data_IF_964484047634
#
_entry.id   IF_964484047634
#
_cell.length_a   1.000
_cell.length_b   1.000
_cell.length_c   1.000
_cell.angle_alpha   90.00
_cell.angle_beta   90.00
_cell.angle_gamma   90.00
#
_symmetry.space_group_name_H-M   'P 1'
#
loop_
_entity.id
_entity.type
_entity.pdbx_description
1 polymer ?
#
# COMPACT_ATOMS: atom_id res chain seq x y z
N UNK A 1 11.67 -37.73 22.27
CA UNK A 1 11.77 -37.77 22.12
C UNK A 1 11.70 -37.02 20.99
N UNK A 2 11.75 -37.23 21.40
CA UNK A 2 11.62 -36.13 20.57
C UNK A 2 11.88 -35.90 19.90
N UNK A 3 11.51 -35.64 20.12
CA UNK A 3 11.84 -35.67 19.33
C UNK A 3 11.42 -34.99 18.68
N UNK A 4 12.09 -35.39 19.08
CA UNK A 4 11.40 -35.43 18.62
C UNK A 4 11.32 -34.11 17.97
N UNK A 5 11.29 -34.83 18.46
CA UNK A 5 11.45 -34.10 17.70
C UNK A 5 10.84 -33.76 16.86
N UNK A 6 11.37 -33.87 18.26
CA UNK A 6 10.94 -33.27 16.61
C UNK A 6 9.73 -33.27 16.17
N UNK A 7 8.87 -33.84 16.18
CA UNK A 7 7.65 -33.29 16.29
C UNK A 7 7.23 -31.72 15.76
N UNK A 8 7.73 -31.06 16.11
CA UNK A 8 7.42 -29.27 15.43
C UNK A 8 7.75 -29.06 14.12
N UNK A 9 8.04 -29.93 13.60
CA UNK A 9 8.26 -29.51 11.93
C UNK A 9 7.18 -29.62 11.29
N UNK A 10 6.32 -30.30 11.50
CA UNK A 10 5.05 -30.41 10.50
C UNK A 10 4.66 -28.90 10.40
N UNK A 11 4.27 -28.08 11.70
CA UNK A 11 4.09 -26.50 11.79
C UNK A 11 5.21 -25.86 10.83
N UNK A 12 6.24 -26.13 10.96
CA UNK A 12 6.97 -25.49 10.34
C UNK A 12 6.89 -25.31 8.65
N UNK A 13 6.93 -26.73 8.45
CA UNK A 13 6.57 -27.06 6.74
C UNK A 13 5.71 -26.35 6.01
N UNK A 14 4.62 -26.60 6.54
CA UNK A 14 2.90 -25.77 6.55
C UNK A 14 3.09 -24.25 6.10
N UNK A 15 4.66 -23.42 7.09
CA UNK A 15 4.38 -22.24 7.09
C UNK A 15 5.50 -21.90 5.70
N UNK A 16 6.12 -22.65 5.85
CA UNK A 16 7.32 -22.37 4.29
C UNK A 16 6.29 -22.29 3.41
N UNK A 17 5.46 -23.29 2.97
CA UNK A 17 4.78 -23.56 1.55
C UNK A 17 4.16 -22.25 1.96
N UNK A 18 3.22 -21.63 2.50
CA UNK A 18 2.63 -20.72 2.52
C UNK A 18 3.54 -19.01 1.86
N UNK A 19 4.74 -18.96 2.00
CA UNK A 19 5.50 -18.29 2.30
C UNK A 19 6.32 -18.54 0.52
N UNK A 20 6.41 -19.23 -0.11
CA UNK A 20 6.47 -19.16 -1.62
C UNK A 20 5.96 -18.49 -2.12
N UNK A 21 7.03 -17.32 -2.70
CA UNK A 21 6.78 -16.89 -3.40
C UNK A 21 7.24 -17.18 -5.19
N UNK A 22 6.34 -16.99 -6.20
CA UNK A 22 6.30 -16.88 -7.91
C UNK A 22 7.92 -15.95 -8.02
N UNK A 23 8.78 -16.17 -9.01
CA UNK A 23 9.75 -15.44 -9.43
C UNK A 23 9.44 -13.71 -9.67
N UNK A 24 7.65 -14.29 -10.46
CA UNK A 24 7.38 -12.88 -11.22
C UNK A 24 7.04 -11.62 -9.77
N UNK A 25 6.88 -11.98 -9.04
CA UNK A 25 6.09 -11.32 -7.82
C UNK A 25 7.91 -10.76 -6.95
N UNK A 26 8.49 -11.98 -6.95
CA UNK A 26 9.91 -11.96 -6.16
C UNK A 26 10.76 -10.40 -7.22
N UNK A 27 10.73 -10.16 -8.49
CA UNK A 27 10.84 -9.07 -9.14
C UNK A 27 9.95 -7.91 -9.10
N UNK A 28 8.80 -8.00 -8.64
CA UNK A 28 7.58 -6.87 -8.49
C UNK A 28 8.12 -6.58 -6.55
N UNK A 29 8.54 -7.18 -6.04
CA UNK A 29 9.41 -6.86 -4.79
C UNK A 29 10.43 -5.95 -4.80
N UNK A 30 11.26 -6.75 -5.53
CA UNK A 30 12.62 -6.07 -5.78
C UNK A 30 12.29 -4.14 -5.92
N UNK A 31 11.32 -4.31 -6.85
CA UNK A 31 11.25 -3.16 -7.93
C UNK A 31 10.56 -1.75 -6.73
N UNK A 32 9.68 -2.55 -6.22
CA UNK A 32 8.71 -1.53 -5.15
C UNK A 32 9.58 -1.39 -3.89
N UNK A 33 10.83 -2.09 -3.33
CA UNK A 33 11.93 -1.40 -2.52
C UNK A 33 12.30 -0.40 -2.87
N UNK A 34 12.77 0.15 -4.18
CA UNK A 34 13.26 0.67 -4.89
C UNK A 34 12.68 2.16 -4.91
N UNK A 35 11.46 1.93 -5.55
CA UNK A 35 10.37 3.21 -5.56
C UNK A 35 10.44 3.43 -4.04
N UNK A 36 10.02 2.60 -2.85
CA UNK A 36 9.90 3.17 -1.43
C UNK A 36 11.27 3.85 -1.39
N UNK A 37 12.18 3.76 -1.37
CA UNK A 37 13.54 4.46 -1.07
C UNK A 37 13.69 5.20 -1.69
N UNK A 38 13.21 5.53 -3.08
CA UNK A 38 13.34 6.67 -3.49
C UNK A 38 12.08 7.84 -3.26
N UNK A 39 10.96 7.34 -2.44
CA UNK A 39 10.22 7.87 -2.27
C UNK A 39 10.75 8.62 -0.60
N UNK A 40 11.17 7.87 0.36
CA UNK A 40 11.47 8.45 1.58
C UNK A 40 13.35 9.18 1.18
N UNK A 41 13.93 9.81 0.12
CA UNK A 41 14.61 10.08 -0.16
C UNK A 41 14.46 11.19 -1.11
N UNK A 42 13.38 11.43 -1.42
CA UNK A 42 12.67 12.53 -2.31
C UNK A 42 11.43 13.24 -1.95
N UNK A 43 11.18 12.72 -1.14
CA UNK A 43 9.53 12.97 -0.41
C UNK A 43 9.76 13.06 0.86
N UNK A 44 10.61 12.70 1.46
CA UNK A 44 10.76 12.45 3.17
C UNK A 44 9.60 11.43 3.20
N UNK A 45 9.50 11.50 4.94
CA UNK A 45 8.48 10.43 5.71
C UNK A 45 6.94 10.59 6.33
N UNK A 46 6.47 11.23 5.92
CA UNK A 46 5.66 11.84 6.31
C UNK A 46 3.97 11.28 5.68
N UNK A 47 2.51 11.38 6.05
CA UNK A 47 2.11 10.70 5.88
C UNK A 47 1.39 12.04 4.74
N UNK A 48 0.85 12.19 3.45
CA UNK A 48 0.52 13.08 2.15
C UNK A 48 -1.04 13.34 2.29
N UNK A 49 -2.12 12.36 3.55
CA UNK A 49 -3.31 12.37 3.72
C UNK A 49 -3.32 13.28 4.45
N UNK A 50 -2.67 13.87 5.77
CA UNK A 50 -2.51 14.65 6.71
C UNK A 50 -1.31 15.52 7.05
N UNK A 51 -0.39 14.98 6.70
CA UNK A 51 0.65 15.94 7.04
C UNK A 51 1.59 15.23 8.66
N UNK A 52 1.45 13.90 8.72
CA UNK A 52 1.76 13.78 10.19
C UNK A 52 2.81 12.60 10.12
N UNK A 53 4.03 12.90 10.88
CA UNK A 53 4.89 11.79 10.70
C UNK A 53 5.34 11.20 11.76
N UNK A 54 4.36 11.51 12.81
CA UNK A 54 4.72 10.48 14.58
C UNK A 54 3.36 9.51 14.58
N UNK A 55 3.27 9.11 13.20
CA UNK A 55 2.50 8.13 13.52
C UNK A 55 2.88 7.09 12.50
N UNK A 56 2.54 6.07 12.15
CA UNK A 56 2.75 4.97 11.28
C UNK A 56 2.27 5.14 10.37
N UNK A 57 3.12 4.43 9.29
CA UNK A 57 3.07 4.83 8.02
C UNK A 57 2.74 3.49 7.43
N UNK A 58 1.73 3.92 6.27
CA UNK A 58 1.93 2.67 5.21
C UNK A 58 1.97 3.45 3.56
N UNK A 59 2.63 2.40 2.81
CA UNK A 59 3.21 2.66 1.46
C UNK A 59 0.98 2.28 0.92
N UNK A 60 0.82 3.27 0.27
CA UNK A 60 -0.28 3.41 0.00
C UNK A 60 -0.13 3.62 -1.93
N UNK A 61 -1.18 2.83 -2.10
CA UNK A 61 -1.62 2.87 -4.18
C UNK A 61 -2.67 3.54 -3.88
N UNK A 62 -2.70 4.95 -4.92
CA UNK A 62 -3.85 5.60 -4.96
C UNK A 62 -4.60 5.01 -6.24
N UNK A 63 -4.01 4.11 -7.22
CA UNK A 63 -5.26 3.06 -7.88
C UNK A 63 -4.67 1.57 -7.49
N UNK A 64 -5.40 0.90 -6.98
CA UNK A 64 -5.04 -0.17 -6.42
C UNK A 64 -4.37 -1.36 -7.46
N UNK A 65 -3.31 -2.22 -6.82
CA UNK A 65 -2.49 -2.75 -7.11
C UNK A 65 -3.41 -3.93 -8.00
N UNK A 66 -4.51 -4.37 -7.36
CA UNK A 66 -5.06 -5.40 -8.54
C UNK A 66 -5.97 -4.65 -9.38
N UNK A 67 -6.12 -3.48 -9.70
CA UNK A 67 -6.92 -3.05 -10.64
C UNK A 67 -5.60 -2.78 -11.86
N UNK A 68 -4.79 -2.19 -11.72
CA UNK A 68 -4.08 -1.57 -12.56
C UNK A 68 -2.06 -2.65 -12.09
N UNK A 69 -1.94 -3.25 -12.53
CA UNK A 69 -0.74 -3.93 -12.43
C UNK A 69 0.45 -3.54 -12.99
N UNK A 70 0.25 -2.57 -14.03
CA UNK A 70 0.61 -1.76 -14.55
C UNK A 70 0.93 -0.48 -13.93
N UNK A 71 0.96 -0.07 -12.94
CA UNK A 71 0.69 0.95 -11.99
C UNK A 71 1.67 0.43 -10.71
N UNK A 72 1.66 -0.96 -10.39
CA UNK A 72 1.75 -1.18 -9.20
C UNK A 72 2.90 -0.58 -8.75
N UNK A 73 4.20 -0.66 -9.37
CA UNK A 73 5.46 0.23 -8.89
C UNK A 73 6.22 1.53 -9.85
N UNK A 74 4.64 1.88 -9.91
CA UNK A 74 4.44 3.60 -10.93
C UNK A 74 4.70 4.59 -9.26
N UNK A 75 6.10 5.24 -9.33
CA UNK A 75 5.97 6.15 -8.24
C UNK A 75 5.03 7.12 -8.16
N UNK A 76 4.24 7.51 -9.13
CA UNK A 76 3.37 8.52 -8.71
C UNK A 76 1.92 7.78 -8.20
N UNK A 77 1.93 6.34 -8.81
CA UNK A 77 0.90 5.59 -7.78
C UNK A 77 1.13 5.51 -6.37
N UNK A 78 1.74 5.67 -5.74
CA UNK A 78 2.46 5.38 -4.24
C UNK A 78 3.01 6.49 -3.61
N UNK A 79 2.37 6.32 -2.09
CA UNK A 79 2.46 7.46 -1.47
C UNK A 79 2.71 6.70 0.16
N UNK A 80 2.86 7.81 1.04
CA UNK A 80 3.06 7.10 2.45
C UNK A 80 1.54 7.49 3.30
N UNK A 81 0.75 6.61 3.54
CA UNK A 81 -0.89 7.48 4.40
C UNK A 81 -0.56 6.56 5.60
N UNK A 82 -1.23 7.49 6.55
CA UNK A 82 -0.92 6.92 8.59
C UNK A 82 -1.79 5.74 8.45
N UNK A 83 -1.74 5.02 9.54
CA UNK A 83 -2.74 3.48 9.58
C UNK A 83 -3.29 4.33 11.06
N UNK A 84 -4.84 3.40 10.90
CA UNK A 84 -5.61 3.49 12.10
C UNK A 84 -5.11 3.15 13.28
N UNK A 85 -5.47 4.37 14.75
CA UNK A 85 -4.98 3.83 15.58
C UNK A 85 -5.58 4.45 16.84
N UNK A 86 -5.57 3.63 17.79
CA UNK A 86 -6.42 4.02 18.54
C UNK A 86 -7.79 4.61 19.03
N UNK A 87 -8.70 4.40 18.05
CA UNK A 87 -9.92 4.38 17.58
C UNK A 87 -9.55 5.97 16.65
N UNK A 88 -8.38 6.43 15.98
CA UNK A 88 -8.04 7.11 15.14
C UNK A 88 -8.31 6.75 13.71
N UNK A 89 -9.34 6.78 12.63
CA UNK A 89 -9.21 6.67 11.57
C UNK A 89 -8.05 6.82 10.31
N UNK A 90 -7.18 6.14 10.22
CA UNK A 90 -5.94 6.46 9.24
C UNK A 90 -6.37 7.30 8.15
N UNK A 91 -5.43 7.72 7.61
CA UNK A 91 -5.87 8.08 5.85
C UNK A 91 -5.48 6.74 4.88
N UNK A 92 -4.59 5.72 5.27
CA UNK A 92 -4.71 4.63 4.74
C UNK A 92 -6.34 4.14 4.53
N UNK A 93 -6.77 4.01 5.97
CA UNK A 93 -8.05 3.60 5.81
C UNK A 93 -9.24 4.10 4.95
N UNK A 94 -9.07 5.37 4.95
CA UNK A 94 -9.75 6.95 4.36
C UNK A 94 -9.73 7.31 3.09
N UNK A 95 -8.64 6.58 2.82
CA UNK A 95 -8.29 6.70 1.21
C UNK A 95 -9.09 5.40 0.42
N UNK A 96 -9.30 4.24 0.97
CA UNK A 96 -10.13 3.05 0.83
C UNK A 96 -11.13 3.23 1.10
N UNK A 97 -12.13 4.24 1.73
CA UNK A 97 -13.58 4.30 2.05
C UNK A 97 -14.30 5.11 0.95
N UNK A 98 -15.47 5.45 1.15
CA UNK A 98 -16.47 6.56 0.69
C UNK A 98 -15.74 7.77 0.07
N UNK A 99 -16.26 8.05 -1.56
CA UNK A 99 -15.80 9.77 -1.27
C UNK A 99 -15.65 10.48 -0.20
N UNK A 100 -16.71 10.46 0.41
CA UNK A 100 -16.15 11.59 1.41
C UNK A 100 -15.37 11.59 2.01
N UNK A 101 -14.73 10.29 2.70
CA UNK A 101 -13.82 9.95 3.55
C UNK A 101 -12.30 10.31 2.94
N UNK A 102 -12.10 9.87 0.95
CA UNK A 102 -11.14 10.24 0.34
C UNK A 102 -11.26 11.74 0.38
N UNK A 103 -12.15 12.83 0.60
CA UNK A 103 -12.40 14.08 0.53
C UNK A 103 -11.52 14.56 1.79
N UNK A 104 -11.55 13.61 2.69
CA UNK A 104 -10.93 14.46 3.82
C UNK A 104 -8.86 14.56 3.95
N UNK A 105 -8.45 13.72 3.06
CA UNK A 105 -7.29 13.97 2.60
C UNK A 105 -6.65 15.01 2.07
N UNK A 106 -5.38 15.83 2.48
CA UNK A 106 -4.97 16.96 1.87
C UNK A 106 -4.51 16.35 0.57
N UNK A 107 -4.14 15.46 -0.16
CA UNK A 107 -3.63 14.86 -1.25
C UNK A 107 -4.85 14.40 -1.82
N UNK A 108 -5.99 14.44 -1.84
CA UNK A 108 -7.25 14.18 -2.79
C UNK A 108 -7.33 14.49 -3.81
N UNK A 109 -6.97 15.87 -3.88
CA UNK A 109 -6.78 16.44 -5.10
C UNK A 109 -6.20 16.06 -6.63
N UNK A 110 -4.62 15.99 -5.89
CA UNK A 110 -3.19 15.82 -6.64
C UNK A 110 -3.31 14.02 -6.86
N UNK A 111 -4.30 13.31 -6.15
CA UNK A 111 -4.49 11.57 -6.53
C UNK A 111 -5.44 11.49 -6.97
N UNK A 112 -6.88 12.04 -7.42
CA UNK A 112 -8.12 12.02 -8.22
C UNK A 112 -7.41 12.99 -9.86
N UNK A 113 -6.91 13.82 -9.43
CA UNK A 113 -6.23 14.10 -11.17
C UNK A 113 -5.45 13.14 -11.79
N UNK A 114 -4.42 12.61 -11.19
CA UNK A 114 -3.86 11.19 -11.43
C UNK A 114 -4.18 10.11 -11.71
N UNK A 115 -5.68 9.84 -11.28
CA UNK A 115 -6.48 8.47 -11.36
C UNK A 115 -7.51 9.32 -12.46
N UNK A 116 -7.73 10.56 -12.64
CA UNK A 116 -7.97 11.02 -14.34
C UNK A 116 -7.94 10.60 -15.13
N UNK A 117 -6.11 10.93 -14.93
CA UNK A 117 -5.34 10.84 -16.15
C UNK A 117 -4.71 9.29 -16.48
N UNK A 118 -4.85 8.50 -15.45
CA UNK A 118 -4.11 7.24 -15.90
C UNK A 118 -5.50 6.15 -16.09
N UNK A 119 -6.72 6.33 -15.33
CA UNK A 119 -7.73 5.41 -15.16
C UNK A 119 -8.89 6.24 -15.23
N UNK A 120 -9.62 6.76 -16.38
CA UNK A 120 -10.73 7.99 -16.39
C UNK A 120 -11.91 6.55 -15.96
N UNK A 121 -12.15 5.19 -15.95
CA UNK A 121 -13.27 4.56 -15.86
C UNK A 121 -13.63 4.68 -14.41
N UNK A 122 -12.01 4.62 -13.63
CA UNK A 122 -11.80 4.60 -12.14
C UNK A 122 -12.29 6.10 -11.51
N UNK A 123 -12.14 6.73 -12.41
CA UNK A 123 -12.15 8.46 -11.89
C UNK A 123 -13.83 9.00 -11.77
N UNK A 124 -14.70 8.16 -12.98
CA UNK A 124 -15.99 8.04 -12.91
C UNK A 124 -16.30 7.50 -11.89
N UNK A 125 -15.87 6.50 -11.44
CA UNK A 125 -16.65 5.12 -10.61
C UNK A 125 -16.42 6.15 -9.57
N UNK A 126 -15.42 6.51 -9.03
CA UNK A 126 -15.13 6.96 -7.72
C UNK A 126 -16.23 8.08 -7.32
N UNK A 127 -16.15 9.29 -8.85
CA UNK A 127 -17.36 10.20 -8.63
C UNK A 127 -18.57 10.16 -8.38
N UNK A 128 -19.33 9.00 -9.11
CA UNK A 128 -20.26 9.14 -8.79
C UNK A 128 -21.16 9.57 -7.95
#
# INVERSE_FOLDING_TARGET
MLQGNGGSNGVNRLVFKMRKVSKKQTAINKELHKVYKEIEETRGHYCTGCGRSDVPLSHSHYIARSRRKDLETAIENITYHCLSMGGRKGCHDLWEGSISDKQKLLDYPKAMEYILEQDTELYFKITE
#
